data_IF_454490594503
#
_entry.id   IF_454490594503
#
_cell.length_a   1.000
_cell.length_b   1.000
_cell.length_c   1.000
_cell.angle_alpha   90.00
_cell.angle_beta   90.00
_cell.angle_gamma   90.00
#
_symmetry.space_group_name_H-M   'P 1'
#
loop_
_entity.id
_entity.type
_entity.pdbx_description
1 polymer ?
#
# COMPACT_ATOMS: atom_id res chain seq x y z
N UNK A 1 -11.69 26.50 2.87
CA UNK A 1 -12.30 25.54 3.52
C UNK A 1 -11.26 24.28 4.24
N UNK A 2 -10.56 24.77 5.26
CA UNK A 2 -9.87 23.64 5.45
C UNK A 2 -10.08 22.44 6.05
N UNK A 3 -10.08 21.30 5.39
CA UNK A 3 -10.64 19.70 6.15
C UNK A 3 -9.98 19.19 7.58
N UNK A 4 -10.68 18.97 8.13
CA UNK A 4 -9.56 18.10 9.25
C UNK A 4 -8.90 17.32 8.72
N UNK A 5 -7.63 17.62 8.94
CA UNK A 5 -6.42 16.79 8.47
C UNK A 5 -6.20 15.77 10.10
N UNK A 6 -6.59 14.20 9.95
CA UNK A 6 -6.37 13.79 11.01
C UNK A 6 -4.88 13.38 11.14
N UNK A 7 -3.98 13.51 12.48
CA UNK A 7 -2.70 13.94 11.70
C UNK A 7 -2.04 12.52 12.82
N UNK A 8 -1.51 11.35 12.48
CA UNK A 8 -0.91 10.49 13.71
C UNK A 8 0.79 11.28 13.46
N UNK A 9 1.84 10.82 14.39
CA UNK A 9 3.04 11.26 14.31
C UNK A 9 3.43 9.37 14.46
N UNK A 10 4.50 8.81 13.69
CA UNK A 10 4.57 7.64 14.19
C UNK A 10 6.33 7.88 14.47
N UNK A 11 6.79 7.48 15.86
CA UNK A 11 8.85 7.61 15.81
C UNK A 11 8.81 5.99 15.05
N UNK A 12 8.56 5.05 15.68
CA UNK A 12 8.75 3.70 15.56
C UNK A 12 8.29 2.79 14.11
N UNK A 13 9.03 2.45 13.06
CA UNK A 13 8.72 1.66 11.85
C UNK A 13 7.37 0.58 11.81
N UNK A 14 7.83 0.28 12.93
CA UNK A 14 7.16 -1.20 13.14
C UNK A 14 5.18 -0.88 13.10
N UNK A 15 5.25 0.23 14.16
CA UNK A 15 3.72 0.74 14.80
C UNK A 15 3.27 1.11 13.28
N UNK A 16 4.08 2.21 12.48
CA UNK A 16 3.72 2.39 11.11
C UNK A 16 3.36 1.97 10.25
N UNK A 17 3.59 0.73 10.09
CA UNK A 17 3.84 -0.76 9.16
C UNK A 17 2.50 -0.60 9.33
N UNK A 18 1.89 -1.26 10.93
CA UNK A 18 1.16 -1.67 11.19
C UNK A 18 -0.50 -0.89 10.95
N UNK A 19 -0.43 0.37 11.11
CA UNK A 19 -1.58 1.28 10.83
C UNK A 19 -1.72 1.09 9.99
N UNK A 20 -0.51 1.50 8.68
CA UNK A 20 -0.75 1.26 7.19
C UNK A 20 -1.42 0.36 6.45
N UNK A 21 -1.57 -1.21 6.81
CA UNK A 21 -1.55 -2.32 6.91
C UNK A 21 -3.53 -2.06 7.02
N UNK A 22 -3.66 -1.78 8.47
CA UNK A 22 -5.05 -1.79 8.47
C UNK A 22 -5.78 -0.64 7.98
N UNK A 23 -4.98 0.06 7.52
CA UNK A 23 -5.84 1.36 6.40
C UNK A 23 -6.14 0.52 4.85
N UNK A 24 -4.88 -0.01 4.31
CA UNK A 24 -5.27 -0.49 3.33
C UNK A 24 -6.32 -1.61 3.31
N UNK A 25 -6.41 -2.42 4.91
CA UNK A 25 -7.07 -3.39 5.08
C UNK A 25 -8.57 -3.02 4.90
N UNK A 26 -8.52 -1.88 5.54
CA UNK A 26 -9.87 -0.80 5.42
C UNK A 26 -10.54 0.01 4.32
N UNK A 27 -9.95 -0.04 3.04
CA UNK A 27 -9.59 0.85 2.15
C UNK A 27 -11.01 0.38 1.36
N UNK A 28 -12.17 1.10 1.02
CA UNK A 28 -13.54 0.43 -0.14
C UNK A 28 -13.15 1.26 -1.70
N UNK A 29 -12.55 2.17 -1.69
CA UNK A 29 -12.53 2.68 -3.07
C UNK A 29 -11.41 2.60 -3.59
N UNK A 30 -10.23 3.28 -3.38
CA UNK A 30 -8.94 3.45 -3.74
C UNK A 30 -7.81 3.35 -2.61
N UNK A 31 -6.55 2.47 -3.17
CA UNK A 31 -5.21 2.74 -2.74
C UNK A 31 -4.25 3.33 -3.39
N UNK A 32 -3.81 3.87 -3.26
CA UNK A 32 -1.99 5.01 -3.83
C UNK A 32 -1.26 4.83 -2.85
N UNK A 33 -0.12 3.78 -3.36
CA UNK A 33 0.69 3.72 -2.47
C UNK A 33 2.09 3.84 -2.87
N UNK A 34 3.39 4.61 -2.91
CA UNK A 34 4.08 5.55 -3.64
C UNK A 34 5.65 5.05 -2.56
N UNK A 35 6.65 3.89 -2.84
CA UNK A 35 7.55 4.14 -1.69
C UNK A 35 8.58 4.28 -2.56
N UNK A 36 9.87 4.74 -1.58
CA UNK A 36 11.42 5.27 -2.29
C UNK A 36 11.98 3.30 -2.22
N UNK A 37 11.82 2.75 -1.24
CA UNK A 37 12.11 1.29 -1.11
C UNK A 37 10.94 0.52 -1.17
N UNK A 38 11.27 -0.87 -2.22
CA UNK A 38 10.28 -1.59 -2.14
C UNK A 38 10.79 -2.91 -2.30
N UNK A 39 10.57 -3.78 -0.85
CA UNK A 39 11.94 -4.85 -1.01
C UNK A 39 11.44 -6.47 -0.89
N UNK A 40 12.04 -7.22 -1.42
CA UNK A 40 11.27 -8.77 -1.67
C UNK A 40 11.43 -9.08 -0.36
N UNK A 41 11.13 -8.68 1.19
CA UNK A 41 11.15 -9.13 2.29
C UNK A 41 10.14 -9.05 3.21
N UNK A 42 9.86 -9.63 3.74
CA UNK A 42 8.78 -10.15 4.91
C UNK A 42 7.65 -8.74 5.25
N UNK A 43 8.10 -7.37 5.33
CA UNK A 43 7.21 -6.58 5.39
C UNK A 43 6.91 -6.27 3.71
N UNK A 44 7.56 -6.17 2.37
CA UNK A 44 6.93 -5.69 1.29
C UNK A 44 5.52 -7.09 0.78
N UNK A 45 6.28 -8.12 1.35
CA UNK A 45 5.02 -9.50 1.06
C UNK A 45 4.07 -9.35 2.31
N UNK A 46 3.96 -9.16 3.41
CA UNK A 46 2.75 -8.41 3.62
C UNK A 46 1.41 -7.37 2.91
N UNK A 47 2.54 -6.29 3.18
CA UNK A 47 1.69 -5.19 2.21
C UNK A 47 1.22 -5.82 0.51
N UNK A 48 2.08 -6.80 -0.31
CA UNK A 48 1.57 -7.38 -1.34
C UNK A 48 0.38 -8.06 -1.20
N UNK A 49 0.35 -9.42 0.03
CA UNK A 49 -0.42 -9.42 0.41
C UNK A 49 -1.97 -8.87 0.06
N UNK A 50 -2.53 -7.64 1.25
CA UNK A 50 -3.16 -7.29 1.63
C UNK A 50 -3.49 -6.08 0.22
N UNK A 51 -2.71 -5.95 -0.13
CA UNK A 51 -2.93 -4.80 -1.85
C UNK A 51 -3.83 -5.91 -2.56
N UNK A 52 -3.32 -7.22 -2.76
CA UNK A 52 -3.55 -8.00 -3.47
C UNK A 52 -5.29 -8.48 -2.93
N UNK A 53 -5.71 -8.91 -1.75
CA UNK A 53 -6.74 -8.89 -1.34
C UNK A 53 -7.61 -7.67 -1.44
N UNK A 54 -7.03 -6.26 -1.56
CA UNK A 54 -8.13 -5.60 -1.63
C UNK A 54 -8.73 -5.21 -3.07
N UNK A 55 -7.68 -5.25 -4.21
CA UNK A 55 -7.58 -5.78 -5.43
C UNK A 55 -8.22 -6.53 -6.07
N UNK A 56 -8.69 -7.64 -5.13
CA UNK A 56 -9.63 -8.81 -5.59
C UNK A 56 -11.12 -8.65 -5.18
N UNK A 57 -11.23 -7.74 -4.11
CA UNK A 57 -12.75 -7.14 -3.36
C UNK A 57 -12.66 -6.14 -4.15
N UNK A 58 -12.29 -5.45 -5.42
CA UNK A 58 -12.85 -4.45 -6.56
C UNK A 58 -12.20 -3.03 -5.80
N UNK A 59 -11.40 -3.23 -5.08
CA UNK A 59 -11.00 -1.74 -4.46
C UNK A 59 -9.99 -1.46 -5.90
N UNK A 60 -9.59 -0.14 -6.13
CA UNK A 60 -9.07 0.64 -7.21
C UNK A 60 -7.23 0.65 -6.61
N UNK A 61 -6.12 -0.09 -6.60
CA UNK A 61 -5.01 -0.24 -6.35
C UNK A 61 -4.40 0.08 -7.18
N UNK A 62 -3.36 0.89 -6.83
CA UNK A 62 -2.18 1.67 -7.54
C UNK A 62 -0.76 1.17 -6.81
N UNK A 63 0.30 0.84 -7.25
CA UNK A 63 1.49 0.64 -6.33
C UNK A 63 2.73 1.49 -7.35
N UNK A 64 3.31 2.84 -6.39
CA UNK A 64 4.38 3.50 -7.29
C UNK A 64 5.64 2.75 -6.75
N UNK A 65 6.87 2.20 -7.57
CA UNK A 65 7.86 1.77 -6.98
C UNK A 65 9.17 2.03 -7.73
N UNK A 66 10.41 2.06 -6.92
CA UNK A 66 11.65 2.70 -7.95
C UNK A 66 11.95 1.57 -9.18
N UNK A 67 11.81 1.59 -10.31
CA UNK A 67 12.60 0.67 -10.73
C UNK A 67 13.67 -0.39 -11.12
N UNK A 68 14.48 0.51 -9.33
CA UNK A 68 15.20 -0.95 -9.32
C UNK A 68 14.66 -0.99 -8.09
N UNK A 69 13.74 -2.12 -8.32
CA UNK A 69 12.88 -2.59 -6.53
C UNK A 69 13.33 -4.19 -6.53
N UNK A 70 13.40 -4.72 -5.68
CA UNK A 70 14.05 -6.44 -5.43
C UNK A 70 12.63 -7.22 -5.99
N UNK A 71 11.13 -6.69 -5.58
CA UNK A 71 9.72 -7.16 -6.16
C UNK A 71 9.77 -7.24 -7.54
N UNK A 72 9.64 -7.86 -8.01
CA UNK A 72 8.86 -8.07 -9.75
C UNK A 72 7.77 -8.06 -9.46
N UNK A 73 7.14 -7.10 -9.22
CA UNK A 73 5.74 -6.34 -9.13
C UNK A 73 5.45 -6.56 -11.00
N UNK A 74 4.66 -7.69 -11.55
CA UNK A 74 3.76 -8.07 -12.42
C UNK A 74 2.09 -7.08 -12.34
N UNK A 75 2.11 -6.16 -12.83
CA UNK A 75 0.58 -5.14 -12.90
C UNK A 75 0.05 -6.23 -13.90
N UNK A 76 -1.00 -6.80 -13.66
CA UNK A 76 -2.21 -7.03 -14.35
C UNK A 76 -3.12 -5.97 -14.56
N UNK A 77 -3.05 -5.34 -15.54
CA UNK A 77 -4.26 -4.04 -15.11
C UNK A 77 -5.05 -4.89 -15.96
N UNK A 78 -6.24 -4.88 -15.03
CA UNK A 78 -7.51 -5.22 -15.71
C UNK A 78 -8.20 -3.74 -16.10
N UNK A 79 -7.69 -3.65 -17.08
CA UNK A 79 -8.74 -2.52 -18.26
C UNK A 79 -10.14 -2.38 -17.36
N UNK A 80 -10.65 -1.26 -17.05
CA UNK A 80 -11.97 -0.89 -17.24
C UNK A 80 -11.92 0.02 -18.33
#
# INVERSE_FOLDING_TARGET
MKEACNLELFIEGDVLYQSMLASIASAQRRIQLESYIFADDEVGKRFIDVLVERAQAGVDVRLLVPRKSDVKVVCRSQNL
#
